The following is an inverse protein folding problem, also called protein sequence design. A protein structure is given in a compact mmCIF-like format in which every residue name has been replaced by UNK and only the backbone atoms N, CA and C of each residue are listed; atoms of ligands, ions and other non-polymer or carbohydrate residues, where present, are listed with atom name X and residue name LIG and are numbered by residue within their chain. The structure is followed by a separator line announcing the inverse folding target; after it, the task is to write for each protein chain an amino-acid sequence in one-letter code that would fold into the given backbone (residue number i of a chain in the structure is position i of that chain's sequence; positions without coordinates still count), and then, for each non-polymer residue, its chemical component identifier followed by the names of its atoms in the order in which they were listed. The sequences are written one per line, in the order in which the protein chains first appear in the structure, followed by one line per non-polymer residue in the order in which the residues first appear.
data_IF_714200519869
#
_entry.id   IF_714200519869
#
_cell.length_a   1.000
_cell.length_b   1.000
_cell.length_c   1.000
_cell.angle_alpha   90.00
_cell.angle_beta   90.00
_cell.angle_gamma   90.00
#
_symmetry.space_group_name_H-M   'P 1'
#
loop_
_entity.id
_entity.type
_entity.pdbx_description
1 polymer ?
#
# COMPACT_ATOMS: atom_id res chain seq x y z
N UNK A 1 5.96 -41.46 -54.05
CA UNK A 1 5.22 -40.82 -55.07
C UNK A 1 3.90 -39.59 -54.42
N UNK A 2 3.45 -38.34 -54.54
CA UNK A 2 2.39 -37.42 -54.28
C UNK A 2 2.45 -37.72 -52.76
N UNK A 3 2.81 -36.98 -51.69
CA UNK A 3 2.44 -35.24 -51.56
C UNK A 3 1.33 -34.91 -51.38
N UNK A 4 0.67 -34.89 -50.34
CA UNK A 4 -0.60 -33.43 -49.96
C UNK A 4 -0.21 -32.83 -48.65
N UNK A 5 0.39 -31.38 -48.89
CA UNK A 5 0.38 -30.14 -47.81
C UNK A 5 -1.38 -30.22 -47.57
N UNK A 6 -1.78 -30.09 -46.51
CA UNK A 6 -2.76 -29.03 -46.05
C UNK A 6 -2.41 -28.60 -45.08
N UNK A 7 -2.18 -26.89 -45.44
CA UNK A 7 -2.42 -25.81 -44.62
C UNK A 7 -3.45 -25.51 -43.76
N UNK A 8 -3.29 -25.85 -42.69
CA UNK A 8 -4.43 -24.99 -41.23
C UNK A 8 -3.61 -24.35 -40.44
N UNK A 9 -3.53 -23.02 -40.90
CA UNK A 9 -3.01 -21.76 -40.15
C UNK A 9 -3.76 -21.50 -39.30
N UNK A 10 -3.59 -22.01 -38.66
CA UNK A 10 -4.39 -21.31 -36.51
C UNK A 10 -3.00 -20.24 -36.30
N UNK A 11 -3.15 -19.05 -36.49
CA UNK A 11 -2.59 -17.95 -36.36
C UNK A 11 -3.13 -18.18 -34.84
N UNK A 12 -2.23 -18.61 -33.85
CA UNK A 12 -2.70 -18.13 -32.20
C UNK A 12 -2.32 -16.58 -32.32
N UNK A 13 -3.21 -15.92 -32.99
CA UNK A 13 -3.55 -14.32 -32.61
C UNK A 13 -3.03 -14.10 -31.34
N UNK A 14 -1.74 -13.89 -30.98
CA UNK A 14 -1.28 -12.96 -29.54
C UNK A 14 -2.00 -12.07 -29.25
N UNK A 15 -3.19 -11.79 -28.92
CA UNK A 15 -3.63 -10.88 -28.26
C UNK A 15 -3.25 -10.55 -27.15
N UNK A 16 -1.78 -9.60 -27.24
CA UNK A 16 -1.00 -8.45 -26.36
C UNK A 16 -2.25 -7.18 -26.19
N UNK A 17 -2.82 -7.87 -25.01
CA UNK A 17 -4.06 -6.62 -24.56
C UNK A 17 -2.95 -5.44 -24.21
N UNK A 18 -2.42 -4.34 -24.72
CA UNK A 18 -1.91 -3.76 -24.16
C UNK A 18 -2.79 -2.72 -23.01
N UNK A 19 -2.79 -3.41 -21.80
CA UNK A 19 -3.22 -2.22 -21.15
C UNK A 19 -3.10 -0.70 -21.23
N UNK A 20 -3.79 -0.09 -22.06
CA UNK A 20 -3.48 1.34 -22.02
C UNK A 20 -3.90 2.17 -20.58
N UNK A 21 -2.99 2.71 -19.64
CA UNK A 21 -3.59 3.65 -18.21
C UNK A 21 -4.46 4.80 -19.18
N UNK A 22 -5.85 5.01 -19.20
CA UNK A 22 -6.29 5.50 -19.29
C UNK A 22 -6.11 6.83 -18.45
N UNK A 23 -5.49 8.04 -18.81
CA UNK A 23 -5.87 9.42 -17.49
C UNK A 23 -7.36 10.02 -17.90
N UNK A 24 -7.79 10.09 -16.36
CA UNK A 24 -9.12 10.54 -16.34
C UNK A 24 -8.86 11.75 -15.62
N UNK A 25 -9.17 13.08 -16.72
CA UNK A 25 -9.36 14.40 -16.84
C UNK A 25 -10.09 14.86 -15.48
N UNK A 26 -11.07 14.54 -15.49
CA UNK A 26 -11.91 14.99 -13.94
C UNK A 26 -12.40 13.32 -13.59
N UNK A 27 -12.21 13.51 -12.36
CA UNK A 27 -12.47 12.40 -11.15
C UNK A 27 -13.68 12.81 -10.28
N UNK A 28 -14.66 12.00 -9.85
CA UNK A 28 -15.72 12.73 -9.00
C UNK A 28 -15.51 12.00 -7.62
N UNK A 29 -15.88 13.34 -6.58
CA UNK A 29 -16.23 13.20 -5.13
C UNK A 29 -17.60 13.01 -4.78
N UNK A 30 -17.62 13.00 -3.62
CA UNK A 30 -18.58 12.80 -2.62
C UNK A 30 -18.31 13.77 -1.79
N UNK A 31 -18.81 14.89 -0.76
CA UNK A 31 -18.15 15.55 -0.06
C UNK A 31 -17.61 14.39 1.46
N UNK A 32 -16.73 15.18 1.90
CA UNK A 32 -16.15 14.32 3.11
C UNK A 32 -16.44 14.92 3.91
N UNK A 33 -16.61 14.96 5.19
CA UNK A 33 -16.69 15.57 6.45
C UNK A 33 -15.60 15.28 7.42
N UNK A 34 -14.26 15.65 7.89
CA UNK A 34 -13.85 15.08 8.73
C UNK A 34 -14.35 15.35 9.89
N UNK A 35 -14.88 13.77 10.24
CA UNK A 35 -15.34 13.81 12.04
C UNK A 35 -14.24 14.47 12.60
N UNK A 36 -14.78 15.30 13.76
CA UNK A 36 -14.01 15.51 15.11
C UNK A 36 -14.45 14.87 15.65
N UNK A 37 -13.25 13.77 16.33
CA UNK A 37 -13.09 12.64 17.21
C UNK A 37 -12.72 13.56 19.00
N UNK A 38 -14.22 13.90 18.85
CA UNK A 38 -14.55 14.81 20.29
C UNK A 38 -14.13 14.17 21.35
N UNK A 39 -12.83 14.88 21.94
CA UNK A 39 -12.10 14.65 23.15
C UNK A 39 -10.87 13.51 22.98
N UNK A 40 -10.50 13.38 21.56
CA UNK A 40 -9.38 12.72 20.98
C UNK A 40 -8.33 13.32 20.23
N UNK A 41 -7.30 13.74 20.84
CA UNK A 41 -6.62 14.63 20.39
C UNK A 41 -5.95 14.20 18.78
N UNK A 42 -5.24 15.15 18.17
CA UNK A 42 -4.31 14.63 16.98
C UNK A 42 -5.39 14.30 15.81
N UNK A 43 -4.95 13.44 14.88
CA UNK A 43 -5.95 13.40 13.78
C UNK A 43 -5.91 11.74 13.00
N UNK A 44 -6.96 11.13 12.91
CA UNK A 44 -7.29 10.29 11.78
C UNK A 44 -6.52 10.37 10.46
N UNK A 45 -5.94 11.14 10.52
CA UNK A 45 -5.24 10.81 9.03
C UNK A 45 -3.84 10.41 8.77
N UNK A 46 -3.27 9.88 7.87
CA UNK A 46 -2.38 9.31 8.03
C UNK A 46 -1.10 10.31 8.33
N UNK A 47 -1.04 11.56 7.47
CA UNK A 47 -0.25 12.66 7.51
C UNK A 47 -1.23 13.62 8.27
N UNK A 48 -0.41 14.54 8.50
CA UNK A 48 -0.85 16.05 9.08
C UNK A 48 -0.80 17.11 7.51
N UNK A 49 -0.41 16.95 6.87
CA UNK A 49 -0.24 17.21 5.28
C UNK A 49 -0.76 16.95 4.30
N UNK A 50 -1.30 17.37 3.35
CA UNK A 50 -1.78 16.86 2.29
C UNK A 50 -0.83 16.74 1.42
N UNK A 51 -0.64 15.56 0.49
CA UNK A 51 0.64 15.38 -0.53
C UNK A 51 0.35 15.28 -1.76
N UNK A 52 0.57 15.56 -3.02
CA UNK A 52 0.72 15.21 -4.12
C UNK A 52 0.96 13.77 -4.73
N UNK A 53 -0.38 13.42 -5.43
CA UNK A 53 -0.10 11.91 -5.69
C UNK A 53 -0.74 11.49 -6.57
N UNK A 54 -0.67 9.73 -6.96
CA UNK A 54 -1.86 9.55 -8.08
C UNK A 54 -2.35 8.09 -7.16
N UNK A 55 -3.48 8.62 -8.50
CA UNK A 55 -4.81 7.21 -7.71
C UNK A 55 -5.36 6.54 -9.06
N UNK A 56 -5.15 5.23 -8.61
CA UNK A 56 -5.14 4.09 -9.41
C UNK A 56 -6.53 3.01 -9.34
N UNK A 57 -7.78 3.62 -10.13
CA UNK A 57 -8.62 3.01 -10.15
C UNK A 57 -9.42 1.72 -10.76
N UNK A 58 -9.79 0.79 -10.14
CA UNK A 58 -10.09 -0.35 -10.32
C UNK A 58 -10.34 -0.70 -11.56
N UNK A 59 -11.50 0.52 -12.52
CA UNK A 59 -11.07 0.50 -13.90
C UNK A 59 -10.29 0.48 -14.71
N UNK A 60 -8.85 0.49 -14.09
CA UNK A 60 -7.49 0.95 -14.98
C UNK A 60 -7.42 2.50 -15.60
N UNK A 61 -8.31 3.58 -15.07
CA UNK A 61 -7.79 4.53 -15.06
C UNK A 61 -6.98 4.84 -13.96
N UNK A 62 -6.52 6.19 -14.32
CA UNK A 62 -5.51 7.21 -13.36
C UNK A 62 -5.41 8.67 -13.41
N UNK A 63 -5.66 8.84 -11.96
CA UNK A 63 -5.91 10.18 -11.90
C UNK A 63 -5.04 11.28 -11.08
N UNK A 64 -4.39 12.10 -11.01
CA UNK A 64 -3.06 13.11 -10.13
C UNK A 64 -4.28 13.54 -9.30
N UNK A 65 -4.04 13.75 -7.91
CA UNK A 65 -4.56 14.43 -6.67
C UNK A 65 -3.96 14.73 -5.53
N UNK A 66 -4.33 15.97 -4.81
CA UNK A 66 -4.20 16.29 -3.26
C UNK A 66 -4.23 15.55 -2.78
N UNK A 67 -3.76 14.31 -2.16
CA UNK A 67 -4.46 13.11 -1.25
C UNK A 67 -4.45 13.12 0.06
N UNK A 68 -5.11 12.19 0.75
CA UNK A 68 -4.46 12.26 2.05
C UNK A 68 -5.45 10.96 2.62
N UNK A 69 -5.18 10.30 3.70
CA UNK A 69 -5.87 8.98 3.95
C UNK A 69 -5.80 8.70 4.90
N UNK A 70 -8.05 8.92 5.27
CA UNK A 70 -8.46 8.46 6.89
C UNK A 70 -8.51 6.81 7.08
N UNK A 71 -6.79 6.37 7.83
CA UNK A 71 -6.16 5.33 8.74
C UNK A 71 -7.25 4.79 9.50
N UNK A 72 -8.01 5.69 10.07
CA UNK A 72 -8.86 5.15 11.18
C UNK A 72 -10.58 4.90 10.23
N UNK A 73 -10.77 5.79 9.50
CA UNK A 73 -12.31 5.52 8.72
C UNK A 73 -11.93 4.20 7.24
N UNK A 74 -11.33 3.90 7.23
CA UNK A 74 -10.46 3.09 5.91
C UNK A 74 -10.73 3.94 4.33
N UNK A 75 -10.22 5.40 4.57
CA UNK A 75 -10.80 6.38 3.54
C UNK A 75 -9.97 6.95 2.83
N UNK A 76 -9.74 6.94 1.27
CA UNK A 76 -8.53 7.44 0.64
C UNK A 76 -9.56 8.73 0.44
N UNK A 77 -9.17 10.04 0.95
CA UNK A 77 -9.91 11.22 0.65
C UNK A 77 -8.76 11.84 -0.45
N UNK A 78 -9.65 12.88 -1.33
CA UNK A 78 -8.48 14.15 -1.81
C UNK A 78 -9.38 15.54 -1.98
N UNK A 79 -8.21 16.56 -2.12
CA UNK A 79 -8.92 18.41 -2.30
C UNK A 79 -9.56 18.55 -3.47
N UNK A 80 -10.51 19.00 -3.43
CA UNK A 80 -11.26 19.15 -5.04
C UNK A 80 -10.58 20.10 -5.44
N UNK A 81 -10.01 19.96 -6.73
CA UNK A 81 -9.49 20.90 -7.81
C UNK A 81 -10.75 22.09 -7.82
N UNK A 82 -11.27 22.52 -7.56
CA UNK A 82 -12.17 23.73 -7.87
C UNK A 82 -12.20 24.60 -6.54
N UNK A 83 -12.57 23.96 -5.62
CA UNK A 83 -12.95 24.87 -4.17
C UNK A 83 -11.78 24.13 -2.93
N UNK A 84 -10.99 23.17 -3.04
CA UNK A 84 -10.34 22.95 -1.93
C UNK A 84 -10.57 21.86 -0.82
N UNK A 85 -12.27 21.92 -1.83
CA UNK A 85 -13.32 21.06 -0.09
C UNK A 85 -12.46 19.57 -0.36
N UNK A 86 -12.80 18.91 0.50
CA UNK A 86 -12.18 17.32 0.98
C UNK A 86 -13.44 16.38 0.68
N UNK A 87 -13.26 15.71 0.16
CA UNK A 87 -14.24 14.60 -1.01
C UNK A 87 -13.26 13.68 -0.76
N UNK A 88 -14.05 12.09 -1.11
CA UNK A 88 -13.84 10.79 -1.01
C UNK A 88 -14.37 10.43 -2.55
N UNK A 89 -13.53 9.42 -2.90
CA UNK A 89 -13.41 9.12 -4.25
C UNK A 89 -14.81 8.19 -4.53
N UNK A 90 -15.54 8.74 -5.47
CA UNK A 90 -16.84 8.01 -5.61
C UNK A 90 -16.36 6.33 -6.38
N UNK A 91 -15.46 6.97 -7.58
CA UNK A 91 -14.94 5.45 -8.29
C UNK A 91 -14.36 4.87 -7.76
N UNK A 92 -14.08 3.39 -7.33
CA UNK A 92 -13.16 2.67 -6.97
C UNK A 92 -11.71 2.49 -7.21
N UNK A 93 -11.08 2.80 -5.85
CA UNK A 93 -9.56 2.91 -5.73
C UNK A 93 -9.00 1.95 -5.64
N UNK A 94 -8.00 1.21 -6.62
CA UNK A 94 -7.37 -0.13 -6.60
C UNK A 94 -6.13 0.81 -5.61
N UNK A 95 -5.46 1.10 -5.53
CA UNK A 95 -4.49 2.01 -4.69
C UNK A 95 -3.91 3.62 -5.50
N UNK A 96 -2.89 3.79 -4.45
CA UNK A 96 -2.64 5.10 -4.95
C UNK A 96 -1.03 5.21 -4.51
N UNK A 97 -0.07 6.37 -4.69
CA UNK A 97 0.98 6.78 -4.73
C UNK A 97 1.14 8.27 -4.31
N UNK A 98 1.72 8.40 -3.41
CA UNK A 98 2.12 9.71 -2.54
C UNK A 98 4.07 9.98 -2.43
N UNK A 99 4.11 10.81 -2.93
CA UNK A 99 5.62 11.37 -2.80
C UNK A 99 6.06 12.51 -1.89
N UNK A 100 6.99 12.76 -1.13
CA UNK A 100 7.76 13.62 0.03
C UNK A 100 6.82 13.13 1.38
N UNK A 101 6.09 12.00 1.29
CA UNK A 101 5.97 11.83 2.62
C UNK A 101 6.52 11.63 3.96
N UNK A 102 6.25 12.09 5.31
CA UNK A 102 7.42 12.17 6.07
C UNK A 102 6.40 11.13 7.48
N UNK A 103 6.85 10.26 7.76
CA UNK A 103 6.31 9.07 9.06
C UNK A 103 7.63 8.63 9.24
N UNK A 104 7.44 8.88 10.73
CA UNK A 104 8.53 8.40 12.05
C UNK A 104 8.72 7.02 12.10
N UNK A 105 7.60 6.07 11.53
CA UNK A 105 7.72 4.72 11.34
C UNK A 105 8.75 4.68 10.56
N UNK A 106 8.84 4.89 9.35
CA UNK A 106 8.89 4.72 7.86
C UNK A 106 10.25 5.36 7.12
N UNK A 107 11.00 5.34 6.92
CA UNK A 107 12.54 5.75 5.98
C UNK A 107 12.28 5.71 4.44
N UNK A 108 10.91 5.70 4.30
CA UNK A 108 10.55 6.01 2.81
C UNK A 108 9.81 6.90 2.92
N UNK A 109 10.35 7.76 1.61
CA UNK A 109 9.45 8.90 1.23
C UNK A 109 8.75 8.80 -0.18
N UNK A 110 8.81 8.37 -0.99
CA UNK A 110 7.99 7.50 -1.94
C UNK A 110 7.28 6.42 -1.46
N UNK A 111 5.86 6.60 -1.46
CA UNK A 111 4.94 5.59 -1.08
C UNK A 111 3.87 4.94 -1.90
N UNK A 112 3.90 3.57 -1.97
CA UNK A 112 2.42 3.44 -2.99
C UNK A 112 1.67 2.37 -2.37
N UNK A 113 0.39 2.79 -2.25
CA UNK A 113 -0.63 1.76 -1.19
C UNK A 113 -1.03 0.97 -2.70
N UNK A 114 -1.53 -0.11 -1.91
CA UNK A 114 -2.94 -0.86 -2.50
C UNK A 114 -3.89 -1.97 -2.55
N UNK A 115 -5.22 -2.26 -2.12
CA UNK A 115 -5.99 -2.68 -2.29
C UNK A 115 -6.01 -3.87 -2.67
N UNK A 116 -7.25 -4.81 -2.47
CA UNK A 116 -7.58 -6.12 -3.38
C UNK A 116 -6.84 -7.27 -2.63
N UNK A 117 -5.94 -7.62 -0.76
CA UNK A 117 -5.41 -8.60 -0.88
C UNK A 117 -6.76 -9.32 0.17
N UNK A 118 -6.41 -10.39 -0.01
CA UNK A 118 -7.09 -11.69 0.65
C UNK A 118 -7.13 -10.81 2.60
N UNK A 119 -8.82 -10.78 3.05
CA UNK A 119 -9.08 -10.74 4.39
C UNK A 119 -8.16 -11.33 5.22
N UNK A 120 -7.75 -10.30 6.20
CA UNK A 120 -6.80 -11.04 7.52
C UNK A 120 -6.92 -9.97 8.46
N UNK A 121 -6.50 -10.91 9.70
CA UNK A 121 -7.19 -10.14 10.79
C UNK A 121 -8.16 -9.40 10.94
N UNK A 122 -8.33 -7.92 10.95
CA UNK A 122 -10.03 -7.05 10.75
C UNK A 122 -9.68 -6.71 9.28
N UNK A 123 -8.78 -6.86 8.74
CA UNK A 123 -8.92 -6.00 7.47
C UNK A 123 -9.64 -6.97 6.24
N UNK A 124 -9.99 -5.84 5.54
CA UNK A 124 -11.07 -6.06 4.23
C UNK A 124 -10.37 -6.32 2.82
N UNK A 125 -11.08 -7.05 2.00
CA UNK A 125 -10.13 -6.16 0.49
C UNK A 125 -9.68 -4.77 0.11
N UNK A 126 -10.72 -4.22 0.59
CA UNK A 126 -10.65 -3.03 0.11
C UNK A 126 -9.72 -2.14 0.87
N UNK A 127 -9.18 -2.55 2.56
CA UNK A 127 -8.20 -1.93 3.19
C UNK A 127 -7.33 -1.64 2.19
N UNK A 128 -6.24 -0.67 2.71
CA UNK A 128 -4.78 -0.44 1.84
C UNK A 128 -3.51 -0.45 2.36
N UNK A 129 -3.04 -1.10 1.90
CA UNK A 129 -1.18 -1.43 2.30
C UNK A 129 -0.48 -0.85 1.93
N UNK A 130 0.77 -0.12 2.45
CA UNK A 130 1.69 0.17 1.80
C UNK A 130 2.52 -0.84 1.09
N UNK A 131 2.89 -1.09 0.45
CA UNK A 131 3.60 -1.97 -0.81
C UNK A 131 5.19 -1.22 -0.54
N UNK A 132 5.76 -2.27 0.44
CA UNK A 132 7.24 -1.96 1.14
C UNK A 132 7.67 -2.69 -0.05
N UNK A 133 7.57 -3.96 -0.13
CA UNK A 133 8.34 -4.84 -1.64
C UNK A 133 7.41 -5.42 -2.59
N UNK A 134 7.55 -4.86 -3.57
CA UNK A 134 6.47 -5.58 -4.43
C UNK A 134 7.15 -7.16 -5.27
N UNK A 135 6.44 -7.54 -5.90
CA UNK A 135 6.25 -8.65 -6.80
C UNK A 135 5.84 -10.11 -6.92
N UNK A 136 6.25 -11.57 -6.94
CA UNK A 136 5.58 -12.33 -6.57
C UNK A 136 5.20 -13.11 -5.04
N UNK A 137 6.39 -12.22 -4.39
CA UNK A 137 6.07 -12.32 -2.73
C UNK A 137 6.21 -10.39 -2.22
N UNK A 138 5.21 -9.78 -1.85
CA UNK A 138 5.05 -9.03 -1.53
C UNK A 138 5.41 -8.66 0.04
N UNK A 139 6.27 -7.77 0.60
CA UNK A 139 6.27 -6.74 1.73
C UNK A 139 5.15 -6.19 1.77
N UNK A 140 4.18 -6.28 2.50
CA UNK A 140 2.89 -5.34 3.04
C UNK A 140 2.99 -4.70 4.55
N UNK A 141 2.79 -3.59 4.27
CA UNK A 141 2.76 -2.61 6.02
C UNK A 141 1.45 -1.73 5.43
N UNK A 142 0.86 -2.39 6.83
CA UNK A 142 -0.92 -1.66 7.20
C UNK A 142 -0.39 -0.97 8.09
N UNK A 143 -0.77 0.48 8.14
CA UNK A 143 -0.94 1.61 8.90
C UNK A 143 -2.56 1.48 9.60
N UNK A 144 -2.96 1.66 10.78
CA UNK A 144 -3.41 2.03 11.79
C UNK A 144 -3.73 3.31 12.62
N UNK A 145 -4.61 4.04 12.96
CA UNK A 145 -4.70 4.65 14.51
C UNK A 145 -5.42 3.82 15.21
N UNK A 146 -4.84 4.17 16.29
CA UNK A 146 -5.40 3.63 17.85
C UNK A 146 -5.64 4.88 18.68
N UNK A 147 -6.28 4.67 19.52
CA UNK A 147 -6.71 5.14 20.55
C UNK A 147 -5.86 5.36 22.08
N UNK A 148 -5.20 5.75 22.22
CA UNK A 148 -4.32 5.95 23.40
C UNK A 148 -5.05 7.06 24.23
N UNK A 149 -5.47 6.48 25.77
CA UNK A 149 -5.51 6.67 26.34
C UNK A 149 -4.94 7.06 27.71
N UNK A 150 -4.29 8.22 28.39
CA UNK A 150 -3.67 8.81 29.41
C UNK A 150 -4.40 9.26 30.50
N UNK A 151 -3.81 8.71 31.57
CA UNK A 151 -4.41 9.63 32.84
C UNK A 151 -2.98 10.52 33.57
N UNK A 152 -3.64 11.90 33.72
CA UNK A 152 -2.05 12.61 33.90
C UNK A 152 -2.21 12.36 35.31
N UNK A 153 -0.97 11.60 35.98
CA UNK A 153 -0.66 11.60 37.58
C UNK A 153 -1.04 12.39 38.58
N UNK A 154 -0.88 13.65 38.27
CA UNK A 154 -1.63 14.66 39.20
C UNK A 154 -3.14 15.23 38.94
N UNK A 155 -3.18 15.42 37.96
CA UNK A 155 -4.55 15.88 37.53
C UNK A 155 -5.99 15.09 37.43
N UNK A 156 -5.85 13.90 37.00
CA UNK A 156 -7.12 12.35 37.57
C UNK A 156 -7.63 13.43 35.84
N UNK A 157 -7.49 14.16 34.87
CA UNK A 157 -7.75 14.07 33.68
C UNK A 157 -7.23 13.41 32.63
N UNK A 158 -8.29 12.27 32.15
CA UNK A 158 -8.01 11.37 31.04
C UNK A 158 -7.65 11.92 29.36
N UNK A 159 -6.95 11.99 29.02
CA UNK A 159 -6.92 12.15 27.51
C UNK A 159 -6.99 11.02 26.63
N UNK A 160 -7.50 11.38 25.38
CA UNK A 160 -7.26 10.20 24.73
C UNK A 160 -6.61 10.76 23.38
N UNK A 161 -6.04 10.15 22.74
CA UNK A 161 -4.90 10.82 21.64
C UNK A 161 -4.61 9.85 20.61
N UNK A 162 -5.09 10.31 19.08
CA UNK A 162 -4.33 9.22 18.02
C UNK A 162 -3.02 8.70 18.14
N UNK A 163 -2.54 7.46 18.43
CA UNK A 163 -0.95 7.04 18.02
C UNK A 163 -1.16 6.14 16.52
N UNK A 164 -0.37 6.21 16.28
CA UNK A 164 -0.10 5.65 14.89
C UNK A 164 0.26 4.25 15.30
N UNK A 165 0.05 3.15 14.51
CA UNK A 165 0.28 1.88 14.97
C UNK A 165 1.01 1.48 13.27
N UNK A 166 1.36 0.27 13.28
CA UNK A 166 1.54 -0.52 11.91
C UNK A 166 1.63 -2.13 12.26
N UNK A 167 1.76 -2.67 11.42
CA UNK A 167 1.63 -4.42 11.24
C UNK A 167 2.30 -4.53 9.80
N UNK A 168 3.12 -5.64 9.62
CA UNK A 168 3.45 -6.13 8.20
C UNK A 168 3.41 -7.46 8.37
N UNK A 169 3.02 -7.52 6.78
CA UNK A 169 2.70 -9.08 6.29
C UNK A 169 2.83 -9.05 4.87
N UNK A 170 3.13 -10.66 4.56
CA UNK A 170 3.57 -11.31 3.30
C UNK A 170 2.85 -11.94 2.91
N UNK A 171 2.65 -11.08 1.78
CA UNK A 171 1.78 -11.59 0.49
C UNK A 171 2.38 -12.56 -0.60
N UNK A 172 1.71 -13.87 -0.71
CA UNK A 172 2.67 -15.02 -1.36
C UNK A 172 1.31 -15.74 -1.20
N UNK A 173 1.45 -16.16 -3.04
CA UNK A 173 0.92 -17.42 -3.39
C UNK A 173 -0.92 -16.83 -2.82
N UNK A 174 -1.50 -15.82 -3.06
CA UNK A 174 -2.77 -15.78 -2.64
C UNK A 174 -2.55 -15.81 -0.98
N UNK A 175 -2.07 -15.74 -0.10
CA UNK A 175 -2.33 -15.69 1.11
C UNK A 175 -1.45 -14.75 1.99
N UNK A 176 -1.94 -14.19 2.72
CA UNK A 176 -1.75 -13.09 3.94
C UNK A 176 -1.24 -13.75 4.96
N UNK A 177 0.23 -13.71 5.20
CA UNK A 177 0.94 -13.79 6.88
C UNK A 177 1.48 -12.71 7.34
N UNK A 178 1.00 -12.52 8.60
CA UNK A 178 1.64 -11.54 9.50
C UNK A 178 2.54 -11.92 10.05
N UNK A 179 3.75 -10.67 10.15
CA UNK A 179 4.89 -10.63 10.42
C UNK A 179 5.36 -9.78 10.63
N UNK A 180 6.76 -9.89 11.85
CA UNK A 180 7.53 -9.06 12.45
C UNK A 180 8.47 -8.95 11.35
N UNK A 181 8.88 -8.10 11.05
CA UNK A 181 10.26 -8.12 9.89
C UNK A 181 11.71 -8.50 10.64
N UNK A 182 12.53 -9.70 10.06
CA UNK A 182 13.62 -10.09 10.79
C UNK A 182 14.21 -10.99 9.57
N UNK A 183 15.23 -11.43 9.49
CA UNK A 183 16.29 -12.62 9.01
C UNK A 183 15.51 -13.69 8.85
N UNK A 184 14.74 -14.29 9.64
CA UNK A 184 14.44 -15.85 10.14
C UNK A 184 12.92 -15.46 8.95
N UNK A 185 12.25 -14.29 9.55
CA UNK A 185 10.99 -14.35 9.05
C UNK A 185 10.72 -13.86 7.33
N UNK A 186 11.53 -13.41 6.98
CA UNK A 186 11.87 -12.73 5.74
C UNK A 186 12.20 -14.63 4.88
N UNK A 187 13.37 -15.05 5.39
CA UNK A 187 13.61 -16.18 4.55
C UNK A 187 13.09 -17.60 4.67
N UNK A 188 12.07 -17.39 5.56
CA UNK A 188 10.95 -18.68 5.43
C UNK A 188 10.00 -18.07 4.72
N UNK A 189 9.51 -16.83 4.06
CA UNK A 189 9.21 -16.47 2.78
C UNK A 189 9.74 -16.63 1.67
N UNK A 190 11.11 -16.35 1.04
CA UNK A 190 11.59 -17.00 0.04
C UNK A 190 12.54 -18.06 -0.37
N UNK A 191 11.81 -19.47 0.58
CA UNK A 191 12.42 -20.14 0.66
C UNK A 191 12.97 -20.92 -0.86
N UNK A 192 12.77 -20.60 -1.83
CA UNK A 192 12.94 -20.90 -3.46
C UNK A 192 14.05 -20.46 -3.62
N UNK A 193 14.73 -19.56 -3.01
CA UNK A 193 16.26 -18.86 -3.66
C UNK A 193 16.90 -18.79 -1.99
N UNK A 194 16.61 -19.16 -1.20
CA UNK A 194 17.43 -19.05 0.35
C UNK A 194 18.56 -19.04 0.28
N UNK A 195 19.57 -19.54 -0.53
CA UNK A 195 21.10 -19.18 -0.27
C UNK A 195 21.57 -17.88 -0.92
N UNK A 196 21.42 -17.89 -2.27
CA UNK A 196 21.31 -15.97 -2.86
C UNK A 196 20.46 -15.35 -2.04
N UNK A 197 19.77 -15.41 -1.44
CA UNK A 197 19.16 -14.42 -0.14
C UNK A 197 19.93 -14.39 0.92
N UNK A 198 20.48 -14.96 1.38
CA UNK A 198 21.57 -15.35 2.31
C UNK A 198 22.62 -15.03 2.36
N UNK A 199 23.16 -14.48 1.37
CA UNK A 199 24.32 -14.16 0.61
C UNK A 199 24.41 -12.43 0.17
N UNK A 200 22.96 -11.89 -0.15
CA UNK A 200 22.28 -11.16 -0.28
C UNK A 200 22.41 -9.81 1.38
N UNK A 201 21.79 -10.90 2.38
CA UNK A 201 21.56 -9.87 3.46
C UNK A 201 23.17 -10.30 4.20
N UNK A 202 24.24 -10.89 4.01
CA UNK A 202 25.51 -10.95 4.76
C UNK A 202 25.98 -10.05 3.91
N UNK A 203 26.17 -9.95 2.80
CA UNK A 203 26.70 -8.65 1.90
C UNK A 203 26.60 -7.42 2.33
N UNK A 204 25.25 -7.24 2.00
CA UNK A 204 24.99 -5.88 2.24
C UNK A 204 23.95 -5.22 3.36
N UNK A 205 24.45 -6.22 4.59
CA UNK A 205 23.74 -6.24 6.44
C UNK A 205 22.72 -5.25 6.65
N UNK A 206 21.65 -5.86 5.36
CA UNK A 206 20.45 -5.93 5.26
C UNK A 206 19.90 -5.42 6.56
N UNK A 207 19.63 -3.80 6.89
CA UNK A 207 18.50 -3.30 8.26
C UNK A 207 17.06 -3.75 8.16
N UNK A 208 16.90 -4.90 8.60
CA UNK A 208 15.45 -5.58 9.11
C UNK A 208 14.23 -4.06 9.10
N UNK A 209 14.91 -3.02 9.97
CA UNK A 209 13.88 -2.38 10.47
C UNK A 209 13.60 -0.82 9.44
N UNK A 210 14.31 -1.01 8.06
CA UNK A 210 14.28 -0.08 7.41
C UNK A 210 13.46 -0.53 6.11
N UNK A 211 12.55 0.16 5.88
CA UNK A 211 11.66 0.14 4.80
C UNK A 211 12.63 0.25 3.33
N UNK A 212 13.26 1.12 3.37
CA UNK A 212 14.24 1.49 2.20
C UNK A 212 15.24 0.15 1.84
N UNK A 213 15.53 -0.51 3.05
CA UNK A 213 16.51 -1.94 2.78
C UNK A 213 15.64 -2.57 2.60
N UNK A 214 14.71 -2.95 3.14
CA UNK A 214 13.74 -4.64 2.94
C UNK A 214 12.96 -4.30 1.46
N UNK A 215 12.51 -2.79 0.90
CA UNK A 215 12.51 -3.09 -0.42
C UNK A 215 13.55 -3.24 -1.42
N UNK A 216 14.40 -2.93 -1.05
CA UNK A 216 15.77 -3.73 -2.02
C UNK A 216 15.76 -4.76 -2.34
N UNK A 217 16.08 -5.59 -1.20
CA UNK A 217 16.16 -6.96 -0.43
C UNK A 217 14.43 -7.64 -1.19
N UNK A 218 13.79 -7.06 -1.42
CA UNK A 218 12.23 -7.98 -2.56
C UNK A 218 12.18 -7.64 -3.75
N UNK A 219 13.29 -6.17 -3.97
CA UNK A 219 13.50 -6.19 -5.25
C UNK A 219 14.38 -7.37 -5.80
N UNK A 220 15.32 -7.32 -5.45
CA UNK A 220 16.51 -8.33 -5.44
C UNK A 220 15.87 -9.89 -5.39
N UNK A 221 15.39 -10.13 -4.73
CA UNK A 221 14.46 -11.88 -4.62
C UNK A 221 13.56 -11.69 -5.69
N UNK A 222 12.76 -10.60 -6.14
CA UNK A 222 11.95 -10.55 -7.21
C UNK A 222 12.74 -10.70 -8.65
N UNK A 223 14.03 -10.33 -8.90
CA UNK A 223 14.63 -10.37 -9.98
C UNK A 223 15.54 -11.82 -10.24
N UNK A 224 15.22 -12.76 -9.22
CA UNK A 224 16.13 -14.11 -9.21
C UNK A 224 15.17 -15.10 -10.15
#
# INVERSE_FOLDING_TARGET
MKKYKLYCLFVLLLLCVKAKAQYLSDYTGRPYYLKTNDGIQGSALLTDNWLNGTVYFVNGKTANAILNYNIYGDELLFKSPRDSSVQAFVEPVKGFSVKGIALDESDQTDMSFSSGFPAVDDQTPKTFYQVVGDGKVKLLRYYKKKVLESTGFASQVTTKTFTLANSYYIFANNQMTKIRPSQKTILAAMSDKGDKMQEYIKTNKVNFKSDAALAKLFSYYNSL
#
